data_IF_457255944218
#
_entry.id   IF_457255944218
#
_cell.length_a   1.000
_cell.length_b   1.000
_cell.length_c   1.000
_cell.angle_alpha   90.00
_cell.angle_beta   90.00
_cell.angle_gamma   90.00
#
_symmetry.space_group_name_H-M   'P 1'
#
loop_
_entity.id
_entity.type
_entity.pdbx_description
1 polymer ?
#
# COMPACT_ATOMS: atom_id res chain seq x y z
N UNK A 1 -1.30 24.98 -22.55
CA UNK A 1 -2.21 25.04 -21.00
C UNK A 1 -3.35 25.33 -21.58
N UNK A 2 -4.29 24.32 -21.23
CA UNK A 2 -6.16 24.33 -21.44
C UNK A 2 -6.16 25.53 -20.00
N UNK A 3 -6.83 26.22 -20.18
CA UNK A 3 -7.50 27.58 -19.07
C UNK A 3 -8.38 26.52 -18.17
N UNK A 4 -7.95 26.33 -17.29
CA UNK A 4 -9.02 25.45 -16.21
C UNK A 4 -9.96 26.60 -15.98
N UNK A 5 -11.62 25.65 -15.94
CA UNK A 5 -12.73 27.05 -15.81
C UNK A 5 -12.51 27.44 -14.30
N UNK A 6 -13.12 28.81 -13.79
CA UNK A 6 -13.04 29.05 -13.02
C UNK A 6 -14.17 28.16 -12.13
N UNK A 7 -13.20 28.28 -10.68
CA UNK A 7 -13.43 26.84 -9.44
C UNK A 7 -14.92 27.45 -9.03
N UNK A 8 -16.12 27.42 -10.01
CA UNK A 8 -17.28 27.08 -9.09
C UNK A 8 -17.17 27.46 -7.40
N UNK A 9 -17.96 28.05 -6.74
CA UNK A 9 -17.79 28.19 -5.55
C UNK A 9 -18.61 27.60 -5.40
N UNK A 10 -18.93 26.67 -4.05
CA UNK A 10 -20.42 26.03 -4.02
C UNK A 10 -21.01 27.33 -3.38
N UNK A 11 -22.40 27.39 -3.56
CA UNK A 11 -23.87 28.17 -3.33
C UNK A 11 -24.21 27.46 -2.00
N UNK A 12 -24.29 26.59 -1.87
CA UNK A 12 -25.07 25.72 -0.62
C UNK A 12 -24.11 25.05 0.39
N UNK A 13 -24.22 24.61 1.43
CA UNK A 13 -23.70 24.34 2.54
C UNK A 13 -23.58 22.58 2.25
N UNK A 14 -24.55 22.38 1.54
CA UNK A 14 -24.81 20.96 1.35
C UNK A 14 -23.39 20.29 -0.44
N UNK A 15 -23.93 21.44 -1.07
CA UNK A 15 -22.75 21.25 -2.36
C UNK A 15 -21.06 21.42 -1.35
N UNK A 16 -21.13 22.52 -0.44
CA UNK A 16 -19.43 22.67 -0.03
C UNK A 16 -19.33 21.14 0.20
N UNK A 17 -20.02 20.73 1.44
CA UNK A 17 -20.12 19.33 2.23
C UNK A 17 -19.51 18.54 0.90
N UNK A 18 -19.60 17.95 -0.32
CA UNK A 18 -19.48 17.54 -1.00
C UNK A 18 -18.18 17.47 -1.67
N UNK A 19 -18.06 18.56 -2.12
CA UNK A 19 -16.37 18.94 -2.34
C UNK A 19 -15.39 18.93 -1.72
N UNK A 20 -15.49 19.12 0.10
CA UNK A 20 -14.99 18.86 0.76
C UNK A 20 -14.61 16.98 0.59
N UNK A 21 -15.78 16.50 0.55
CA UNK A 21 -15.28 14.74 0.61
C UNK A 21 -14.53 14.45 -0.46
N UNK A 22 -14.54 15.19 -1.84
CA UNK A 22 -13.51 14.74 -2.81
C UNK A 22 -12.15 15.48 -2.71
N UNK A 23 -12.11 16.73 -2.10
CA UNK A 23 -11.15 16.92 -1.78
C UNK A 23 -9.82 15.96 -1.51
N UNK A 24 -8.52 16.01 -1.93
CA UNK A 24 -7.12 15.31 -1.51
C UNK A 24 -7.21 15.34 0.23
N UNK A 25 -7.03 14.14 0.27
CA UNK A 25 -6.52 13.47 2.08
C UNK A 25 -5.69 13.44 1.99
N UNK A 26 -4.53 13.37 3.37
CA UNK A 26 -3.73 12.57 4.18
C UNK A 26 -3.91 10.52 3.67
N UNK A 27 -4.64 10.53 4.92
CA UNK A 27 -4.92 9.49 4.59
C UNK A 27 -6.53 9.35 3.70
N UNK A 28 -6.23 8.62 2.44
CA UNK A 28 -7.46 8.66 1.54
C UNK A 28 -8.32 7.83 1.92
N UNK A 29 -9.67 7.25 1.30
CA UNK A 29 -10.55 6.70 1.35
C UNK A 29 -10.94 6.02 0.49
N UNK A 30 -11.75 5.05 0.50
CA UNK A 30 -11.84 3.68 -0.51
C UNK A 30 -11.69 4.42 -2.15
N UNK A 31 -11.24 3.33 -2.84
CA UNK A 31 -11.16 3.92 -4.08
C UNK A 31 -12.24 3.08 -4.80
N UNK A 32 -13.29 4.12 -5.41
CA UNK A 32 -14.26 3.66 -5.97
C UNK A 32 -14.34 3.11 -7.70
N UNK A 33 -15.05 2.23 -8.01
CA UNK A 33 -15.23 2.09 -9.25
C UNK A 33 -16.07 2.47 -10.17
N UNK A 34 -15.80 2.93 -11.31
CA UNK A 34 -16.73 3.47 -12.45
C UNK A 34 -17.06 2.32 -13.33
N UNK A 35 -17.84 1.99 -14.07
CA UNK A 35 -17.87 1.02 -15.12
C UNK A 35 -18.88 1.43 -16.29
N UNK A 36 -18.37 1.01 -17.32
CA UNK A 36 -18.60 1.74 -18.65
C UNK A 36 -18.95 1.04 -19.52
N UNK A 37 -19.84 1.06 -20.02
CA UNK A 37 -20.39 0.69 -21.56
C UNK A 37 -19.82 0.97 -23.15
N UNK A 38 -18.77 0.58 -23.63
CA UNK A 38 -18.95 0.72 -24.89
C UNK A 38 -20.14 0.77 -26.06
N UNK A 39 -19.84 1.25 -27.26
CA UNK A 39 -21.28 1.00 -28.36
C UNK A 39 -21.47 0.06 -28.37
N UNK A 40 -20.49 -1.15 -28.56
CA UNK A 40 -20.54 -2.90 -28.80
C UNK A 40 -20.02 -3.53 -27.62
N UNK A 41 -21.14 -4.56 -26.69
CA UNK A 41 -20.83 -4.97 -25.47
C UNK A 41 -21.79 -6.50 -25.62
N UNK A 42 -20.54 -8.08 -25.23
CA UNK A 42 -21.55 -9.07 -25.61
C UNK A 42 -22.39 -9.16 -23.82
N UNK A 43 -23.39 -10.25 -24.09
CA UNK A 43 -24.19 -10.80 -22.92
C UNK A 43 -23.07 -11.06 -21.98
N UNK A 44 -21.82 -12.32 -22.28
CA UNK A 44 -20.91 -12.35 -21.53
C UNK A 44 -20.13 -11.09 -20.71
N UNK A 45 -19.71 -10.50 -21.35
CA UNK A 45 -18.87 -8.91 -20.84
C UNK A 45 -19.86 -8.21 -19.83
N UNK A 46 -21.93 -8.11 -20.31
CA UNK A 46 -22.50 -7.56 -19.21
C UNK A 46 -22.92 -8.29 -18.21
N UNK A 47 -22.87 -9.50 -18.44
CA UNK A 47 -22.79 -10.38 -16.62
C UNK A 47 -21.36 -9.77 -16.01
N UNK A 48 -20.04 -10.30 -16.66
CA UNK A 48 -18.74 -9.89 -16.03
C UNK A 48 -19.00 -8.37 -15.55
N UNK A 49 -19.46 -7.33 -16.31
CA UNK A 49 -19.31 -6.27 -15.28
C UNK A 49 -20.66 -6.02 -13.97
N UNK A 50 -21.69 -6.79 -14.35
CA UNK A 50 -22.89 -7.23 -13.39
C UNK A 50 -22.26 -7.79 -12.17
N UNK A 51 -21.47 -8.63 -12.19
CA UNK A 51 -20.48 -9.55 -11.29
C UNK A 51 -19.43 -8.28 -10.48
N UNK A 52 -19.04 -7.83 -11.48
CA UNK A 52 -17.29 -6.55 -10.98
C UNK A 52 -18.44 -5.69 -10.06
N UNK A 53 -19.57 -5.42 -10.44
CA UNK A 53 -20.79 -4.44 -9.66
C UNK A 53 -21.14 -5.12 -8.42
N UNK A 54 -21.43 -6.00 -8.61
CA UNK A 54 -22.06 -7.11 -7.15
C UNK A 54 -20.59 -7.04 -6.01
N UNK A 55 -19.83 -7.38 -6.78
CA UNK A 55 -18.84 -7.80 -5.51
C UNK A 55 -18.52 -5.82 -5.18
N UNK A 56 -18.13 -4.90 -5.82
CA UNK A 56 -17.63 -3.60 -5.22
C UNK A 56 -19.22 -2.87 -5.03
N UNK A 57 -20.40 -3.20 -4.50
CA UNK A 57 -21.30 -2.66 -4.51
C UNK A 57 -21.90 -1.38 -3.86
N UNK A 58 -20.82 -1.33 -3.05
CA UNK A 58 -20.69 0.31 -2.03
C UNK A 58 -19.97 0.83 -2.58
N UNK A 59 -18.60 0.42 -3.52
CA UNK A 59 -18.10 1.38 -4.15
C UNK A 59 -17.16 1.55 -5.41
N UNK A 60 -19.07 1.44 -5.90
CA UNK A 60 -18.88 1.03 -6.97
C UNK A 60 -20.15 1.95 -7.73
N UNK A 61 -19.82 2.44 -9.45
CA UNK A 61 -20.95 3.61 -9.95
C UNK A 61 -21.10 2.87 -11.22
N UNK A 62 -22.12 2.55 -11.94
CA UNK A 62 -22.30 1.27 -12.91
C UNK A 62 -23.11 2.65 -14.10
N UNK A 63 -22.45 2.97 -14.89
CA UNK A 63 -23.69 3.43 -15.99
C UNK A 63 -23.97 2.81 -17.45
N UNK A 64 -25.64 3.08 -17.35
CA UNK A 64 -25.91 1.68 -18.30
C UNK A 64 -25.91 2.74 -19.77
N UNK A 65 -25.76 3.49 -20.08
CA UNK A 65 -25.73 4.34 -21.47
C UNK A 65 -24.41 3.65 -22.12
N UNK A 66 -24.31 3.40 -23.09
CA UNK A 66 -23.70 3.12 -24.26
C UNK A 66 -22.40 4.24 -24.59
N UNK A 67 -21.68 4.18 -24.74
CA UNK A 67 -20.59 5.59 -24.91
C UNK A 67 -19.68 5.28 -26.04
N UNK A 68 -19.83 5.67 -27.21
CA UNK A 68 -19.60 5.75 -28.65
C UNK A 68 -18.10 6.39 -28.97
N UNK A 69 -17.55 7.55 -28.46
CA UNK A 69 -16.75 8.06 -28.30
C UNK A 69 -15.61 7.98 -27.76
N UNK A 70 -15.81 6.25 -26.60
CA UNK A 70 -14.70 5.97 -26.08
C UNK A 70 -14.17 4.99 -26.08
N UNK A 71 -12.53 5.66 -26.58
CA UNK A 71 -11.21 4.73 -27.37
C UNK A 71 -10.15 5.10 -26.49
N UNK A 72 -10.08 3.70 -25.36
CA UNK A 72 -8.87 3.81 -24.14
C UNK A 72 -7.57 4.22 -24.54
N UNK A 73 -7.36 3.53 -25.91
CA UNK A 73 -5.90 3.84 -26.36
C UNK A 73 -5.53 4.53 -27.65
N UNK A 74 -6.47 5.19 -28.43
CA UNK A 74 -6.29 6.13 -28.82
C UNK A 74 -6.03 7.53 -28.22
N UNK A 75 -5.01 8.30 -29.58
CA UNK A 75 -4.78 9.81 -28.98
C UNK A 75 -6.28 10.34 -28.53
N UNK A 76 -6.23 10.73 -27.28
CA UNK A 76 -7.43 11.31 -26.88
C UNK A 76 -9.12 10.83 -26.63
N UNK A 77 -8.59 9.39 -26.82
CA UNK A 77 -10.30 8.97 -26.79
C UNK A 77 -10.48 8.41 -25.41
N UNK A 78 -9.37 8.85 -24.68
CA UNK A 78 -9.40 8.76 -23.14
C UNK A 78 -10.26 10.33 -22.36
N UNK A 79 -9.87 11.02 -23.22
CA UNK A 79 -11.32 12.32 -22.90
C UNK A 79 -11.85 11.62 -22.32
N UNK A 80 -13.15 10.98 -21.98
CA UNK A 80 -14.16 11.27 -22.14
C UNK A 80 -13.88 10.10 -20.70
N UNK A 81 -13.25 9.19 -20.28
CA UNK A 81 -13.43 8.34 -19.18
C UNK A 81 -12.74 9.77 -17.79
N UNK A 82 -11.69 10.46 -18.24
CA UNK A 82 -10.92 11.65 -17.53
C UNK A 82 -12.09 12.40 -16.46
N UNK A 83 -13.51 13.05 -17.96
CA UNK A 83 -14.54 13.38 -17.55
C UNK A 83 -15.79 13.02 -16.94
N UNK A 84 -15.52 11.25 -17.10
CA UNK A 84 -16.66 10.64 -16.01
C UNK A 84 -16.30 10.45 -15.04
N UNK A 85 -14.15 10.14 -14.58
CA UNK A 85 -13.71 10.20 -13.49
C UNK A 85 -14.68 11.31 -12.43
N UNK A 86 -14.48 12.77 -12.93
CA UNK A 86 -14.12 13.86 -12.13
C UNK A 86 -15.66 14.07 -11.58
N UNK A 87 -16.59 13.40 -13.23
CA UNK A 87 -17.83 13.77 -12.62
C UNK A 87 -18.55 12.65 -11.43
N UNK A 88 -18.16 11.20 -11.58
CA UNK A 88 -18.61 10.33 -10.56
C UNK A 88 -17.52 10.10 -9.20
N UNK A 89 -16.10 11.29 -9.39
CA UNK A 89 -15.63 10.68 -7.99
C UNK A 89 -14.94 9.38 -8.11
N UNK A 90 -14.54 8.53 -9.52
CA UNK A 90 -13.95 7.34 -9.24
C UNK A 90 -12.69 7.33 -9.69
N UNK A 91 -11.90 6.72 -9.08
CA UNK A 91 -10.29 6.52 -9.10
C UNK A 91 -10.21 5.53 -9.54
N UNK A 92 -10.71 4.26 -10.16
CA UNK A 92 -10.83 3.08 -10.61
C UNK A 92 -11.67 2.76 -12.00
N UNK A 93 -11.36 2.61 -12.93
CA UNK A 93 -11.99 2.28 -14.35
C UNK A 93 -12.34 1.20 -14.83
N UNK A 94 -13.16 0.79 -14.83
CA UNK A 94 -13.47 -0.58 -15.65
C UNK A 94 -14.25 -0.02 -17.04
N UNK A 95 -14.12 -0.58 -17.97
CA UNK A 95 -14.71 -0.05 -19.79
C UNK A 95 -14.61 -1.07 -20.22
N UNK A 96 -15.84 -2.03 -20.87
CA UNK A 96 -16.49 -3.21 -21.51
C UNK A 96 -16.74 -2.95 -22.68
N UNK A 97 -15.87 -3.66 -23.97
CA UNK A 97 -16.01 -3.60 -25.73
C UNK A 97 -15.96 -4.89 -26.38
N UNK A 98 -16.74 -4.73 -27.07
CA UNK A 98 -16.27 -6.16 -27.93
C UNK A 98 -16.25 -5.85 -29.54
N UNK A 99 -15.91 -6.28 -30.56
CA UNK A 99 -14.84 -6.51 -31.76
C UNK A 99 -14.79 -7.59 -32.49
N UNK A 100 -14.78 -7.35 -33.62
CA UNK A 100 -13.94 -8.65 -34.04
C UNK A 100 -12.40 -9.63 -33.78
N UNK A 101 -11.96 -8.26 -34.12
CA UNK A 101 -10.52 -8.12 -33.74
C UNK A 101 -10.19 -8.18 -31.77
N UNK A 102 -11.07 -8.05 -31.16
CA UNK A 102 -10.90 -7.83 -29.70
C UNK A 102 -12.30 -8.34 -29.22
N UNK A 103 -12.66 -9.60 -29.45
CA UNK A 103 -13.92 -10.07 -28.56
C UNK A 103 -13.70 -10.00 -26.95
N UNK A 104 -15.07 -9.86 -26.48
CA UNK A 104 -15.30 -9.93 -24.84
C UNK A 104 -13.84 -9.43 -24.30
N UNK A 105 -13.70 -7.67 -24.88
CA UNK A 105 -12.64 -6.72 -24.35
C UNK A 105 -12.91 -5.92 -23.12
N UNK A 106 -12.24 -6.52 -21.92
CA UNK A 106 -12.16 -5.92 -20.59
C UNK A 106 -10.96 -4.64 -20.71
N UNK A 107 -11.47 -3.18 -20.37
CA UNK A 107 -9.97 -2.65 -20.19
C UNK A 107 -10.15 -2.22 -18.76
N UNK A 108 -9.44 -2.38 -17.48
CA UNK A 108 -8.85 -1.70 -16.93
C UNK A 108 -8.38 -0.37 -16.35
N UNK A 109 -8.16 0.37 -15.60
CA UNK A 109 -7.68 1.80 -15.65
C UNK A 109 -7.99 2.47 -14.32
N UNK A 110 -7.03 3.28 -14.00
CA UNK A 110 -6.32 4.13 -12.86
C UNK A 110 -6.28 5.38 -13.37
N UNK A 111 -6.72 6.37 -12.35
CA UNK A 111 -6.74 7.51 -12.54
C UNK A 111 -5.90 8.38 -11.70
N UNK A 112 -5.36 8.73 -11.58
CA UNK A 112 -4.43 10.15 -10.70
C UNK A 112 -5.38 11.49 -10.83
N UNK A 113 -5.50 12.31 -10.20
CA UNK A 113 -5.91 13.74 -10.11
C UNK A 113 -7.66 13.62 -11.33
N UNK A 114 -8.12 12.42 -11.60
CA UNK A 114 -8.83 12.19 -12.28
C UNK A 114 -8.18 12.35 -14.20
N UNK A 115 -7.14 11.91 -13.99
CA UNK A 115 -6.37 12.12 -15.46
C UNK A 115 -5.99 10.95 -15.51
N UNK A 116 -5.88 10.23 -16.66
CA UNK A 116 -5.32 8.47 -16.80
C UNK A 116 -3.98 7.99 -16.49
N UNK A 117 -3.69 7.28 -15.64
CA UNK A 117 -2.58 7.24 -14.90
C UNK A 117 -2.21 5.61 -14.98
N UNK A 118 -2.64 4.84 -15.78
CA UNK A 118 -2.77 3.33 -16.15
C UNK A 118 -3.69 2.74 -17.19
N UNK A 119 -3.41 2.10 -17.59
CA UNK A 119 -4.44 1.13 -18.86
C UNK A 119 -3.98 -0.26 -18.59
N UNK A 120 -4.37 -1.71 -18.47
CA UNK A 120 -4.66 -2.82 -19.06
C UNK A 120 -5.69 -3.16 -19.41
N UNK A 121 -5.75 -3.90 -20.83
CA UNK A 121 -6.45 -4.50 -21.77
C UNK A 121 -6.74 -6.05 -21.42
N UNK A 122 -7.44 -6.72 -21.49
CA UNK A 122 -7.54 -7.79 -21.43
C UNK A 122 -8.77 -8.69 -21.84
N UNK A 123 -8.32 -9.51 -22.52
CA UNK A 123 -9.90 -10.52 -22.98
C UNK A 123 -10.34 -11.54 -22.42
N UNK A 124 -11.72 -11.25 -22.09
CA UNK A 124 -12.51 -12.36 -21.02
C UNK A 124 -12.63 -13.68 -21.66
N UNK A 125 -12.36 -15.27 -21.43
CA UNK A 125 -12.53 -16.05 -21.92
C UNK A 125 -12.79 -17.12 -20.75
N UNK A 126 -13.56 -17.95 -21.35
CA UNK A 126 -14.10 -19.33 -20.27
C UNK A 126 -14.76 -18.44 -18.86
N UNK A 127 -15.59 -17.12 -19.01
CA UNK A 127 -16.21 -16.62 -17.75
C UNK A 127 -17.45 -17.80 -17.62
N UNK A 128 -17.34 -18.07 -16.06
CA UNK A 128 -18.75 -18.62 -15.64
C UNK A 128 -19.46 -17.21 -14.25
N UNK A 129 -20.62 -17.07 -14.76
CA UNK A 129 -21.28 -16.21 -13.68
C UNK A 129 -21.31 -16.67 -11.97
N UNK A 130 -21.45 -15.48 -11.02
CA UNK A 130 -21.44 -15.74 -9.52
C UNK A 130 -22.77 -17.26 -9.61
N UNK A 131 -23.93 -16.85 -10.52
CA UNK A 131 -25.03 -17.60 -10.33
C UNK A 131 -25.06 -18.77 -10.58
N UNK A 132 -24.03 -19.18 -11.75
CA UNK A 132 -23.88 -20.79 -12.49
C UNK A 132 -23.18 -21.38 -11.29
N UNK A 133 -22.72 -20.55 -9.78
CA UNK A 133 -22.06 -21.95 -8.63
C UNK A 133 -22.95 -21.84 -7.86
N UNK A 134 -23.27 -23.79 -7.93
CA UNK A 134 -24.62 -24.33 -6.65
C UNK A 134 -23.22 -24.60 -5.51
N UNK A 135 -23.31 -23.82 -4.34
CA UNK A 135 -23.00 -24.06 -3.01
C UNK A 135 -24.01 -23.67 -1.89
N UNK A 136 -23.41 -23.98 -0.77
CA UNK A 136 -24.80 -23.93 0.52
C UNK A 136 -24.52 -22.14 0.53
N UNK A 137 -25.76 -21.58 0.72
CA UNK A 137 -25.83 -19.84 0.23
C UNK A 137 -25.47 -19.26 1.75
N UNK A 138 -25.38 -20.38 2.84
CA UNK A 138 -24.38 -19.44 4.37
C UNK A 138 -23.43 -19.45 3.93
N UNK A 139 -22.17 -19.99 3.25
CA UNK A 139 -21.04 -19.70 2.89
C UNK A 139 -20.85 -18.66 2.01
N UNK A 140 -22.07 -17.73 1.18
CA UNK A 140 -22.11 -16.74 0.97
C UNK A 140 -20.91 -15.66 1.32
N UNK A 141 -20.32 -15.05 0.44
CA UNK A 141 -19.18 -14.08 0.82
C UNK A 141 -20.21 -13.00 1.55
N UNK A 142 -20.02 -12.31 2.51
CA UNK A 142 -20.44 -10.93 2.59
C UNK A 142 -19.92 -9.73 2.22
N UNK A 143 -21.20 -8.96 1.81
CA UNK A 143 -20.92 -7.51 0.63
C UNK A 143 -19.39 -6.59 2.02
N UNK A 144 -18.79 -6.13 1.47
CA UNK A 144 -18.03 -5.43 1.83
C UNK A 144 -16.87 -6.07 2.34
N UNK A 145 -17.09 -7.32 2.85
CA UNK A 145 -15.68 -7.93 3.92
C UNK A 145 -14.27 -7.43 2.54
N UNK A 146 -13.29 -7.69 3.21
CA UNK A 146 -11.97 -7.39 2.87
C UNK A 146 -11.30 -8.74 2.31
N UNK A 147 -11.45 -9.00 0.90
CA UNK A 147 -10.92 -10.13 0.41
C UNK A 147 -9.53 -10.19 0.31
N UNK A 148 -9.03 -11.72 0.22
CA UNK A 148 -7.30 -11.85 0.43
C UNK A 148 -7.36 -12.47 -0.84
N UNK A 149 -5.83 -11.97 -1.50
CA UNK A 149 -5.37 -12.66 -2.63
C UNK A 149 -4.46 -13.21 -2.69
N UNK A 150 -4.64 -14.62 -3.47
CA UNK A 150 -3.34 -15.57 -3.89
C UNK A 150 -2.95 -15.29 -4.95
N UNK A 151 -1.54 -14.83 -5.24
CA UNK A 151 -0.61 -14.76 -7.20
C UNK A 151 -0.34 -16.26 -7.11
N UNK A 152 -0.48 -16.87 -8.34
CA UNK A 152 0.18 -18.16 -8.19
C UNK A 152 1.21 -17.89 -9.43
N UNK A 153 2.42 -18.18 -9.64
CA UNK A 153 3.05 -18.40 -10.74
C UNK A 153 4.46 -17.33 -10.85
N UNK A 154 5.32 -17.88 -11.45
CA UNK A 154 6.48 -16.70 -11.26
C UNK A 154 6.06 -15.69 -13.04
N UNK A 155 5.28 -15.58 -13.28
CA UNK A 155 5.01 -14.68 -14.22
C UNK A 155 4.61 -13.57 -13.97
N UNK A 156 4.03 -13.66 -12.81
CA UNK A 156 3.22 -12.58 -12.26
C UNK A 156 4.95 -11.63 -11.63
N UNK A 157 6.08 -12.00 -11.38
CA UNK A 157 7.18 -11.01 -11.54
C UNK A 157 8.25 -11.50 -12.45
N UNK A 158 8.01 -12.11 -13.20
CA UNK A 158 9.19 -12.10 -14.34
C UNK A 158 8.75 -11.16 -15.69
N UNK A 159 7.11 -11.12 -16.01
CA UNK A 159 6.74 -10.66 -17.25
C UNK A 159 6.07 -9.20 -16.61
N UNK A 160 6.53 -7.63 -17.05
CA UNK A 160 6.02 -6.74 -16.62
C UNK A 160 4.58 -6.69 -16.55
N UNK A 161 3.56 -7.06 -17.96
CA UNK A 161 2.41 -6.76 -18.22
C UNK A 161 1.55 -7.58 -17.41
N UNK A 162 2.11 -8.68 -16.91
CA UNK A 162 1.20 -9.55 -15.69
C UNK A 162 1.49 -8.87 -14.26
N UNK A 163 2.97 -8.44 -13.95
CA UNK A 163 3.38 -8.03 -13.05
C UNK A 163 2.25 -6.64 -12.95
N UNK A 164 1.90 -5.73 -14.25
CA UNK A 164 0.77 -4.64 -14.21
C UNK A 164 -0.42 -4.66 -13.88
N UNK A 165 -1.01 -6.10 -14.47
CA UNK A 165 -2.41 -6.63 -14.18
C UNK A 165 -2.00 -7.17 -12.58
N UNK A 166 -1.19 -7.68 -11.88
CA UNK A 166 -1.29 -8.04 -10.73
C UNK A 166 -1.48 -6.47 -10.01
N UNK A 167 -0.66 -5.41 -10.29
CA UNK A 167 -1.03 -4.33 -9.67
C UNK A 167 -2.52 -4.06 -9.61
N UNK A 168 -3.27 -4.02 -10.97
CA UNK A 168 -4.28 -3.66 -11.14
C UNK A 168 -5.50 -3.81 -10.58
N UNK A 169 -5.74 -5.44 -10.71
CA UNK A 169 -6.34 -6.62 -9.97
C UNK A 169 -6.70 -6.16 -8.39
N UNK A 170 -5.09 -5.88 -7.79
CA UNK A 170 -5.18 -5.56 -6.19
C UNK A 170 -5.56 -4.73 -5.85
N UNK A 171 -5.47 -3.31 -6.58
CA UNK A 171 -5.88 -2.03 -6.34
C UNK A 171 -7.55 -1.65 -7.06
N UNK A 172 -8.09 -2.51 -7.55
CA UNK A 172 -9.50 -2.67 -7.73
C UNK A 172 -10.05 -3.64 -6.94
N UNK A 173 -10.07 -4.67 -6.13
CA UNK A 173 -10.79 -5.26 -5.58
C UNK A 173 -10.12 -5.25 -3.74
N UNK A 174 -8.91 -4.80 -3.89
CA UNK A 174 -8.04 -4.98 -2.20
C UNK A 174 -9.66 -3.85 -1.19
N UNK A 175 -9.97 -3.42 -1.76
CA UNK A 175 -11.10 -2.49 -0.87
C UNK A 175 -10.27 -1.54 0.13
N UNK A 176 -11.06 -0.89 1.15
CA UNK A 176 -10.63 0.23 1.88
C UNK A 176 -8.75 -0.26 3.09
N UNK A 177 -7.46 0.11 3.09
CA UNK A 177 -6.80 -0.31 4.23
C UNK A 177 -7.44 0.31 5.57
N UNK A 178 -7.34 -1.14 6.22
CA UNK A 178 -7.66 -1.43 7.71
C UNK A 178 -6.73 -2.03 8.46
N UNK A 179 -6.25 -1.49 9.20
CA UNK A 179 -5.36 -2.22 10.45
C UNK A 179 -5.74 -2.79 11.11
N UNK A 180 -6.92 -3.16 11.91
CA UNK A 180 -7.17 -4.14 12.47
C UNK A 180 -8.59 -4.90 11.53
N UNK A 181 -8.75 -6.49 11.63
CA UNK A 181 -9.40 -7.04 10.88
C UNK A 181 -10.40 -8.44 11.83
N UNK A 182 -11.78 -8.10 11.62
CA UNK A 182 -12.53 -8.81 12.33
C UNK A 182 -12.23 -10.71 11.32
N UNK A 183 -12.24 -11.62 12.37
CA UNK A 183 -12.49 -12.48 11.76
C UNK A 183 -13.73 -12.69 11.52
N UNK A 184 -14.22 -12.58 12.07
CA UNK A 184 -15.66 -12.77 11.09
C UNK A 184 -16.04 -12.43 9.75
N UNK A 185 -15.36 -10.99 9.23
CA UNK A 185 -15.14 -10.80 8.13
C UNK A 185 -14.05 -11.79 6.98
N UNK A 186 -13.75 -12.70 7.91
CA UNK A 186 -12.44 -13.20 6.79
C UNK A 186 -13.46 -14.51 6.16
N UNK A 187 -14.14 -14.04 5.02
CA UNK A 187 -14.85 -15.09 3.90
C UNK A 187 -14.44 -15.60 2.97
N UNK A 188 -13.68 -14.48 2.61
CA UNK A 188 -13.87 -14.85 0.73
C UNK A 188 -11.46 -14.48 0.37
N UNK A 189 -11.26 -15.24 -0.79
CA UNK A 189 -10.30 -15.23 -1.07
C UNK A 189 -10.11 -15.05 -2.83
N UNK A 190 -9.55 -14.07 -3.47
CA UNK A 190 -9.42 -14.19 -5.33
C UNK A 190 -7.98 -14.68 -5.48
N UNK A 191 -8.22 -15.92 -6.20
CA UNK A 191 -6.98 -16.78 -6.25
C UNK A 191 -6.79 -16.41 -8.35
N UNK A 192 -6.00 -16.06 -8.05
CA UNK A 192 -5.13 -15.42 -9.98
C UNK A 192 -3.60 -16.32 -9.71
N UNK A 193 -3.80 -17.24 -10.92
CA UNK A 193 -3.06 -18.40 -11.22
C UNK A 193 -2.60 -17.55 -12.66
N UNK A 194 -1.05 -17.57 -13.11
CA UNK A 194 -0.60 -16.84 -14.17
C UNK A 194 -0.06 -18.57 -14.89
N UNK A 195 -0.78 -18.84 -16.36
CA UNK A 195 -1.15 -20.13 -16.70
C UNK A 195 0.05 -20.35 -17.85
N UNK A 196 -0.20 -18.59 -18.07
CA UNK A 196 0.84 -18.72 -19.08
C UNK A 196 1.55 -16.80 -19.65
N UNK A 197 2.34 -16.24 -19.82
CA UNK A 197 2.88 -15.14 -19.93
C UNK A 197 2.39 -14.38 -20.40
N UNK A 198 0.78 -14.62 -20.91
CA UNK A 198 -0.24 -13.73 -21.28
C UNK A 198 -1.38 -13.82 -20.39
N UNK A 199 -1.84 -14.90 -20.07
CA UNK A 199 -3.43 -15.96 -19.01
C UNK A 199 -3.47 -16.22 -18.46
N UNK A 200 -4.16 -15.17 -17.32
CA UNK A 200 -4.03 -15.41 -15.70
C UNK A 200 -5.88 -16.11 -15.27
N UNK A 201 -5.66 -16.87 -15.08
CA UNK A 201 -6.88 -17.76 -14.29
C UNK A 201 -7.67 -16.94 -13.27
N UNK A 202 -8.81 -16.39 -12.92
CA UNK A 202 -9.00 -15.61 -12.13
C UNK A 202 -10.26 -16.12 -11.38
N UNK A 203 -10.23 -16.69 -10.02
CA UNK A 203 -11.32 -17.34 -9.40
C UNK A 203 -11.50 -16.56 -8.25
N UNK A 204 -13.10 -16.56 -7.63
CA UNK A 204 -13.17 -16.23 -6.02
C UNK A 204 -13.90 -17.36 -5.53
N UNK A 205 -13.34 -17.50 -4.66
CA UNK A 205 -13.37 -18.32 -3.58
C UNK A 205 -14.24 -18.18 -2.05
N UNK A 206 -14.76 -18.28 -1.86
CA UNK A 206 -15.69 -18.49 -0.25
C UNK A 206 -14.53 -19.58 0.80
N UNK A 207 -14.09 -18.89 1.97
CA UNK A 207 -13.32 -19.45 2.73
C UNK A 207 -14.48 -20.38 3.90
N UNK A 208 -14.21 -21.91 4.06
CA UNK A 208 -14.49 -22.23 4.68
C UNK A 208 -13.65 -22.66 5.84
N UNK A 209 -13.79 -22.43 6.94
CA UNK A 209 -12.78 -22.91 8.20
C UNK A 209 -13.45 -24.21 9.12
N UNK A 210 -12.83 -24.85 9.15
CA UNK A 210 -12.98 -26.66 9.73
C UNK A 210 -11.57 -26.50 10.61
N UNK A 211 -12.61 -27.37 11.80
CA UNK A 211 -12.01 -27.61 13.30
C UNK A 211 -10.97 -28.75 13.33
N UNK A 212 -9.41 -27.82 13.59
CA UNK A 212 -8.07 -28.54 13.28
C UNK A 212 -7.59 -29.34 14.44
N UNK A 213 -7.85 -29.20 15.62
CA UNK A 213 -7.13 -29.52 16.77
C UNK A 213 -6.42 -28.78 17.23
N UNK A 214 -5.86 -27.75 16.71
CA UNK A 214 -4.90 -26.95 16.71
C UNK A 214 -5.48 -25.41 16.79
N UNK A 215 -4.90 -23.79 17.38
CA UNK A 215 -5.46 -23.22 17.01
C UNK A 215 -5.02 -22.11 15.92
N UNK A 216 -5.15 -23.14 14.99
CA UNK A 216 -5.21 -22.45 13.48
C UNK A 216 -5.97 -23.53 12.59
N UNK A 217 -7.35 -23.00 12.17
CA UNK A 217 -7.88 -23.60 11.60
C UNK A 217 -7.72 -24.45 10.29
N UNK A 218 -8.29 -25.41 9.79
CA UNK A 218 -8.29 -26.30 8.19
C UNK A 218 -9.07 -25.43 8.01
N UNK A 219 -8.46 -25.07 6.62
CA UNK A 219 -8.98 -23.75 5.38
C UNK A 219 -9.34 -24.66 4.40
N UNK A 220 -10.31 -24.48 4.06
CA UNK A 220 -10.87 -25.29 2.77
C UNK A 220 -11.50 -24.06 1.88
N UNK A 221 -11.31 -23.90 0.80
CA UNK A 221 -11.66 -23.29 -0.69
C UNK A 221 -12.95 -24.00 -1.33
N UNK A 222 -14.16 -23.25 -1.46
CA UNK A 222 -15.35 -23.30 -2.16
C UNK A 222 -15.18 -22.24 -3.51
N UNK A 223 -15.30 -22.66 -4.29
CA UNK A 223 -15.81 -21.62 -5.33
C UNK A 223 -16.93 -20.95 -5.58
N UNK A 224 -17.52 -19.92 -5.09
CA UNK A 224 -18.15 -19.09 -5.51
C UNK A 224 -18.43 -18.17 -6.65
N UNK A 225 -17.60 -17.86 -7.79
CA UNK A 225 -17.76 -17.23 -8.65
C UNK A 225 -17.44 -16.21 -8.30
N UNK A 226 -16.74 -15.11 -9.65
CA UNK A 226 -17.14 -15.44 -10.72
C UNK A 226 -15.62 -15.91 -11.23
N UNK A 227 -15.45 -16.98 -11.97
CA UNK A 227 -14.86 -17.52 -12.52
C UNK A 227 -14.42 -17.02 -14.17
N UNK A 228 -13.03 -16.38 -14.72
CA UNK A 228 -13.13 -16.18 -15.95
C UNK A 228 -11.25 -16.51 -16.26
N UNK A 229 -10.83 -16.59 -17.53
CA UNK A 229 -9.64 -16.36 -18.12
C UNK A 229 -9.29 -14.90 -18.67
N UNK A 230 -8.21 -13.88 -17.63
CA UNK A 230 -7.98 -12.81 -18.33
C UNK A 230 -6.98 -13.00 -19.42
N UNK A 231 -7.03 -12.63 -20.69
CA UNK A 231 -5.77 -12.86 -21.46
C UNK A 231 -5.31 -11.32 -21.84
N UNK A 232 -4.53 -11.14 -21.44
CA UNK A 232 -3.85 -9.98 -21.37
C UNK A 232 -3.40 -9.56 -23.29
N UNK A 233 -3.55 -8.26 -23.49
CA UNK A 233 -4.17 -7.63 -24.61
C UNK A 233 -2.97 -6.61 -24.43
N UNK A 234 -3.00 -5.12 -24.39
CA UNK A 234 -2.51 -3.72 -24.53
C UNK A 234 -2.46 -3.29 -23.09
N UNK A 235 -1.24 -2.93 -22.68
CA UNK A 235 -1.09 -2.07 -21.21
C UNK A 235 -0.64 -1.18 -21.98
N UNK A 236 -0.63 -0.14 -21.32
CA UNK A 236 -0.28 1.61 -20.84
C UNK A 236 0.55 1.84 -19.64
N UNK A 237 1.47 2.28 -19.47
CA UNK A 237 2.18 2.55 -17.95
C UNK A 237 1.78 3.86 -17.97
N UNK A 238 1.86 4.37 -16.86
CA UNK A 238 2.25 5.42 -16.07
C UNK A 238 3.74 5.96 -16.41
N UNK A 239 3.76 7.72 -16.79
CA UNK A 239 5.45 8.19 -16.72
C UNK A 239 5.82 8.25 -15.33
N UNK A 240 6.60 7.86 -15.45
CA UNK A 240 8.10 7.80 -14.23
C UNK A 240 8.05 9.11 -13.45
N UNK A 241 7.48 10.32 -14.11
CA UNK A 241 7.38 11.25 -12.90
C UNK A 241 6.49 11.57 -12.21
N UNK A 242 5.43 11.15 -13.39
CA UNK A 242 3.94 10.78 -12.75
C UNK A 242 3.40 9.70 -11.48
N UNK A 243 4.30 8.49 -11.78
CA UNK A 243 4.46 7.25 -10.82
C UNK A 243 5.21 7.62 -9.46
N UNK A 244 6.34 8.89 -9.58
CA UNK A 244 7.14 9.18 -8.53
C UNK A 244 6.11 10.19 -8.20
N UNK A 245 5.37 11.22 -8.34
CA UNK A 245 4.25 12.01 -8.00
C UNK A 245 3.38 10.95 -6.64
N UNK A 246 2.52 10.36 -7.84
CA UNK A 246 1.55 9.27 -7.49
C UNK A 246 1.72 8.45 -5.62
N UNK A 247 3.55 8.18 -5.81
CA UNK A 247 4.22 6.93 -5.33
C UNK A 247 4.65 7.51 -3.80
N UNK A 248 4.07 9.18 -3.82
CA UNK A 248 4.61 10.39 -2.45
C UNK A 248 4.17 9.79 -1.45
N UNK A 249 5.06 9.80 -0.63
CA UNK A 249 4.57 9.25 1.12
C UNK A 249 4.47 10.06 1.68
N UNK A 250 3.36 10.39 2.30
CA UNK A 250 3.51 11.63 3.15
C UNK A 250 4.60 12.00 3.86
N UNK A 251 4.81 12.66 3.93
CA UNK A 251 6.22 13.25 5.32
C UNK A 251 5.96 12.92 6.95
N UNK A 252 6.80 11.87 7.04
CA UNK A 252 6.85 11.58 8.42
C UNK A 252 7.52 12.77 9.30
N UNK A 253 7.00 12.93 10.44
CA UNK A 253 7.44 13.50 11.45
C UNK A 253 8.92 13.25 12.00
N UNK A 254 10.10 14.61 10.90
CA UNK A 254 11.49 14.25 10.99
C UNK A 254 12.21 13.63 12.44
N UNK A 255 12.35 12.09 12.58
CA UNK A 255 13.37 11.44 14.06
C UNK A 255 13.95 12.23 14.31
N UNK A 256 13.87 13.31 15.74
CA UNK A 256 14.88 14.33 15.85
C UNK A 256 16.31 12.96 16.81
N UNK A 257 17.60 12.66 16.07
CA UNK A 257 18.39 11.91 16.75
C UNK A 257 18.89 12.27 18.27
N UNK A 258 19.02 10.94 18.50
CA UNK A 258 18.89 10.83 19.89
C UNK A 258 18.14 10.95 21.13
N UNK A 259 16.46 11.23 20.38
CA UNK A 259 15.81 11.34 20.89
C UNK A 259 14.64 9.83 20.69
N UNK A 260 14.26 9.33 21.93
CA UNK A 260 13.35 8.53 21.79
C UNK A 260 11.72 9.05 22.89
N UNK A 261 10.79 8.92 21.95
CA UNK A 261 9.89 8.84 22.93
C UNK A 261 8.92 7.76 23.77
N UNK A 262 8.90 7.48 24.92
CA UNK A 262 8.42 6.54 25.66
C UNK A 262 7.01 6.87 26.49
N UNK A 263 6.06 6.22 25.61
CA UNK A 263 4.63 5.99 26.04
C UNK A 263 4.23 6.03 27.95
N UNK A 264 5.21 6.09 28.41
CA UNK A 264 5.39 5.97 29.93
C UNK A 264 6.18 7.26 30.74
N UNK A 265 7.58 7.43 30.44
CA UNK A 265 8.67 8.03 30.96
C UNK A 265 8.75 9.55 29.82
N UNK A 266 8.45 9.70 28.80
CA UNK A 266 7.73 10.89 27.89
C UNK A 266 9.54 10.75 27.04
N UNK A 267 9.62 12.10 26.68
CA UNK A 267 10.94 12.48 25.92
C UNK A 267 11.81 11.81 26.40
N UNK A 268 12.99 10.59 26.06
CA UNK A 268 14.37 10.67 26.52
C UNK A 268 15.50 10.81 25.77
N UNK A 269 16.38 11.59 26.00
CA UNK A 269 17.08 12.09 25.15
C UNK A 269 18.77 10.97 25.47
N UNK A 270 19.31 10.53 24.73
CA UNK A 270 20.44 9.53 24.78
C UNK A 270 21.46 10.51 24.37
N UNK A 271 22.62 10.79 25.74
CA UNK A 271 23.79 11.68 25.61
C UNK A 271 24.46 10.47 25.46
N UNK A 272 25.40 10.48 23.99
CA UNK A 272 26.55 10.07 24.15
C UNK A 272 28.02 10.55 24.80
N UNK A 273 28.71 10.04 25.77
CA UNK A 273 29.43 10.18 26.14
C UNK A 273 31.01 9.84 25.66
N UNK A 274 31.63 10.86 24.76
CA UNK A 274 32.92 10.21 24.33
C UNK A 274 34.13 9.14 25.35
N UNK A 275 34.97 8.26 25.00
CA UNK A 275 35.86 8.19 25.56
C UNK A 275 36.52 8.99 26.37
N UNK A 276 37.05 8.96 27.77
CA UNK A 276 37.78 10.05 28.61
C UNK A 276 39.20 9.28 28.44
N UNK A 277 39.82 9.88 27.97
CA UNK A 277 41.24 9.56 27.92
C UNK A 277 41.85 10.40 29.11
N UNK A 278 41.81 9.89 30.74
CA UNK A 278 42.16 10.23 31.81
C UNK A 278 43.85 9.86 31.74
N UNK A 279 44.22 9.12 31.08
CA UNK A 279 45.72 9.00 31.11
C UNK A 279 46.19 10.22 30.78
N UNK A 280 46.14 10.99 29.67
CA UNK A 280 46.80 11.88 29.34
C UNK A 280 46.60 13.47 29.90
N UNK A 281 45.93 13.54 31.12
CA UNK A 281 45.82 14.47 31.77
C UNK A 281 47.32 14.12 33.05
N UNK A 282 48.05 15.07 32.57
CA UNK A 282 49.55 15.59 33.40
C UNK A 282 48.30 15.47 34.83
N UNK A 283 48.73 14.53 35.69
CA UNK A 283 48.05 14.50 37.31
C UNK A 283 49.04 15.37 37.46
N UNK A 284 48.74 16.60 38.60
CA UNK A 284 49.45 17.47 39.56
C UNK A 284 50.33 16.99 40.41
N UNK A 285 50.78 15.96 40.08
CA UNK A 285 51.66 15.22 40.92
C UNK A 285 52.84 15.95 40.98
N UNK A 286 53.29 16.84 40.17
CA UNK A 286 54.45 17.51 40.23
C UNK A 286 54.30 18.88 40.99
N UNK A 287 53.34 19.14 41.52
CA UNK A 287 53.23 20.36 42.97
C UNK A 287 54.41 19.88 43.73
N UNK A 288 55.33 21.10 44.15
CA UNK A 288 56.46 21.04 44.98
C UNK A 288 56.46 19.90 46.01
N UNK A 289 54.88 20.12 46.16
CA UNK A 289 55.03 19.29 47.98
C UNK A 289 54.56 17.67 48.38
N UNK A 290 54.11 17.38 46.29
CA UNK A 290 54.02 15.71 46.11
C UNK A 290 55.37 15.30 45.74
N UNK A 291 56.62 15.92 46.14
CA UNK A 291 57.67 15.20 45.48
C UNK A 291 58.14 14.55 46.32
N UNK A 292 58.97 13.03 46.29
CA UNK A 292 59.33 12.37 47.36
C UNK A 292 60.57 12.53 47.51
N UNK A 293 61.21 13.17 47.22
CA UNK A 293 62.75 13.35 47.33
C UNK A 293 62.64 14.13 48.14
N UNK A 294 61.66 15.04 48.66
CA UNK A 294 61.59 15.92 49.51
C UNK A 294 61.33 15.52 51.18
N UNK A 295 60.06 14.33 51.26
CA UNK A 295 59.71 13.43 51.83
C UNK A 295 61.18 12.62 52.38
N UNK A 296 61.38 12.23 51.61
CA UNK A 296 62.42 11.33 52.06
C UNK A 296 63.63 12.01 52.50
N UNK A 297 64.26 13.79 51.91
CA UNK A 297 64.86 14.06 52.70
C UNK A 297 65.02 15.00 53.94
N UNK A 298 63.25 15.21 54.26
CA UNK A 298 63.26 15.55 55.71
C UNK A 298 63.18 14.67 56.53
N UNK A 299 62.69 13.10 56.38
CA UNK A 299 63.22 11.74 56.33
C UNK A 299 64.07 11.33 56.93
N UNK A 300 65.43 11.68 56.37
CA UNK A 300 66.96 11.68 56.46
C UNK A 300 67.69 12.63 57.81
N UNK A 301 66.71 13.85 57.60
CA UNK A 301 67.41 15.60 58.71
C UNK A 301 66.84 14.37 59.64
N UNK A 302 65.64 14.22 60.13
CA UNK A 302 65.54 13.83 61.13
C UNK A 302 65.96 12.25 61.53
N UNK A 303 66.91 11.20 61.18
CA UNK A 303 67.31 10.35 61.17
C UNK A 303 68.97 10.96 62.01
N UNK A 304 69.39 11.79 61.31
CA UNK A 304 70.74 11.98 61.20
C UNK A 304 71.14 13.20 62.49
N UNK A 305 69.51 13.48 63.03
CA UNK A 305 69.62 14.43 64.22
C UNK A 305 70.22 13.02 65.27
N UNK A 306 68.92 12.01 65.51
CA UNK A 306 68.68 11.46 66.24
C UNK A 306 69.95 10.45 66.60
N UNK A 307 71.12 10.31 65.72
CA UNK A 307 72.30 9.61 65.93
C UNK A 307 73.24 10.27 66.70
N UNK A 308 73.47 11.98 66.65
CA UNK A 308 74.38 12.83 67.22
C UNK A 308 74.08 12.76 68.49
N UNK A 309 72.64 12.74 69.20
CA UNK A 309 72.88 12.73 70.02
C UNK A 309 72.97 11.49 71.00
N UNK A 310 73.59 10.34 70.40
CA UNK A 310 74.04 8.88 71.59
C UNK A 310 75.22 8.85 71.23
N UNK A 311 76.28 9.44 70.92
CA UNK A 311 77.57 9.26 71.34
C UNK A 311 78.16 10.57 71.64
N UNK A 312 77.88 10.56 73.18
CA UNK A 312 79.36 10.96 73.83
C UNK A 312 79.53 10.07 75.41
N UNK A 313 80.84 9.26 75.30
CA UNK A 313 81.32 8.36 76.44
C UNK A 313 81.70 9.36 77.45
N UNK A 314 81.86 9.24 78.74
CA UNK A 314 82.77 9.35 79.73
C UNK A 314 84.61 10.15 79.15
#
# INVERSE_FOLDING_TARGET
MSKMGPIRVPKTMRAKRELLKHAPKLVENGKKMLILHGTKTSAVLNSVLADFFHLKRDHAVKFTKKNDSIRPFESGGETSLEFFSLKSDCSLLVYGSHSKKRPNNLVLGRTYDHHIYDLVEVGVENYKSIESYAYDKKLAPKLGTKPFFAFIGEHFESVEGLKHLKEMLLDHFKGEVVENLNLAGVDRIFVCTAISPTTVYMMHCALRLKRSGTSIPRMELVEVGPSMDLVLRRHRQAADSLQKEAMKAPGHAKKVKNVTDHPIEGKRGRIYIPDQEVSKLTVTSNIKGLKRERRDAKKNKEHSKKQKVGENPE
#
